data_IF_400903421742
#
_entry.id   IF_400903421742
#
_cell.length_a   1.000
_cell.length_b   1.000
_cell.length_c   1.000
_cell.angle_alpha   90.00
_cell.angle_beta   90.00
_cell.angle_gamma   90.00
#
_symmetry.space_group_name_H-M   'P 1'
#
loop_
_entity.id
_entity.type
_entity.pdbx_description
1 polymer ?
#
# COMPACT_ATOMS: atom_id res chain seq x y z
N UNK A 1 25.71 -13.19 3.54
CA UNK A 1 24.17 -12.78 4.33
C UNK A 1 22.99 -13.44 3.70
N UNK A 2 22.62 -14.65 4.06
CA UNK A 2 21.33 -15.22 3.44
C UNK A 2 20.38 -13.89 3.71
N UNK A 3 19.67 -13.17 2.27
CA UNK A 3 18.92 -12.26 2.06
C UNK A 3 17.72 -12.88 1.39
N UNK A 4 16.47 -12.25 1.09
CA UNK A 4 15.95 -12.93 0.11
C UNK A 4 16.14 -12.41 -1.00
N UNK A 5 15.91 -14.39 -2.11
CA UNK A 5 16.85 -13.83 -3.15
C UNK A 5 15.29 -14.00 -4.15
N UNK A 6 15.52 -13.29 -5.33
CA UNK A 6 14.54 -12.61 -6.50
C UNK A 6 14.13 -14.07 -7.05
N UNK A 7 15.30 -15.11 -6.97
CA UNK A 7 15.33 -16.00 -7.84
C UNK A 7 14.75 -17.45 -7.03
N UNK A 8 14.49 -17.42 -5.64
CA UNK A 8 13.91 -18.44 -4.69
C UNK A 8 12.63 -19.04 -5.33
N UNK A 9 12.31 -20.17 -5.41
CA UNK A 9 10.72 -20.75 -6.15
C UNK A 9 9.69 -19.99 -4.62
N UNK A 10 9.93 -20.35 -3.67
CA UNK A 10 8.95 -19.06 -3.12
C UNK A 10 8.41 -17.63 -3.22
N UNK A 11 9.70 -16.89 -3.56
CA UNK A 11 9.34 -15.62 -3.77
C UNK A 11 9.00 -15.76 -5.28
N UNK A 12 9.03 -16.46 -6.43
CA UNK A 12 8.64 -16.62 -7.41
C UNK A 12 7.10 -16.88 -7.53
N UNK A 13 6.44 -17.96 -6.72
CA UNK A 13 5.62 -17.76 -6.34
C UNK A 13 4.68 -17.15 -6.05
N UNK A 14 5.36 -16.20 -5.04
CA UNK A 14 4.17 -15.29 -4.25
C UNK A 14 4.21 -13.90 -5.12
N UNK A 15 5.50 -13.72 -5.97
CA UNK A 15 5.37 -12.70 -6.87
C UNK A 15 4.28 -13.11 -8.12
N UNK A 16 4.53 -13.96 -8.45
CA UNK A 16 3.51 -15.03 -9.23
C UNK A 16 1.87 -14.74 -8.98
N UNK A 17 1.43 -15.06 -7.71
CA UNK A 17 0.19 -14.94 -7.41
C UNK A 17 -0.02 -13.66 -7.10
N UNK A 18 0.35 -12.92 -6.66
CA UNK A 18 0.21 -11.38 -6.64
C UNK A 18 0.00 -10.58 -7.63
N UNK A 19 0.49 -11.00 -9.06
CA UNK A 19 0.35 -10.65 -10.47
C UNK A 19 -0.89 -10.82 -10.70
N UNK A 20 -1.26 -12.60 -10.70
CA UNK A 20 -2.26 -12.85 -11.03
C UNK A 20 -3.66 -12.26 -10.42
N UNK A 21 -3.32 -12.01 -9.07
CA UNK A 21 -4.57 -11.18 -8.48
C UNK A 21 -4.60 -9.80 -8.79
N UNK A 22 -3.62 -9.00 -8.82
CA UNK A 22 -3.54 -7.57 -9.46
C UNK A 22 -4.16 -7.81 -11.16
N UNK A 23 -3.44 -8.42 -11.69
CA UNK A 23 -4.16 -8.63 -12.92
C UNK A 23 -6.14 -8.71 -13.29
N UNK A 24 -6.33 -10.15 -12.28
CA UNK A 24 -7.53 -10.63 -12.36
C UNK A 24 -8.69 -9.61 -11.63
N UNK A 25 -7.96 -9.03 -10.52
CA UNK A 25 -9.15 -8.68 -9.82
C UNK A 25 -8.98 -6.69 -9.02
N UNK A 26 -7.49 -6.32 -9.40
CA UNK A 26 -6.90 -5.16 -8.93
C UNK A 26 -6.44 -4.78 -9.84
N UNK A 27 -6.97 -4.81 -11.10
CA UNK A 27 -5.95 -4.29 -12.12
C UNK A 27 -5.40 -2.45 -12.00
N UNK A 28 -6.30 -1.64 -11.46
CA UNK A 28 -6.38 -0.45 -11.44
C UNK A 28 -7.15 0.38 -10.61
N UNK A 29 -6.95 1.55 -10.35
CA UNK A 29 -7.53 2.15 -9.46
C UNK A 29 -8.83 2.22 -9.24
N UNK A 30 -9.90 1.55 -10.48
CA UNK A 30 -11.16 1.76 -10.66
C UNK A 30 -11.57 0.32 -9.80
N UNK A 31 -11.12 -0.77 -10.05
CA UNK A 31 -10.88 -2.10 -9.32
C UNK A 31 -11.08 -2.11 -7.42
N UNK A 32 -9.92 -1.40 -7.29
CA UNK A 32 -9.79 -0.84 -6.07
C UNK A 32 -10.75 -0.61 -5.57
N UNK A 33 -11.26 0.69 -6.07
CA UNK A 33 -12.50 1.28 -5.63
C UNK A 33 -13.74 0.50 -5.19
N UNK A 34 -14.08 -0.03 -6.41
CA UNK A 34 -15.05 -1.55 -6.38
C UNK A 34 -14.98 -2.57 -5.20
N UNK A 35 -13.65 -3.11 -5.23
CA UNK A 35 -13.18 -4.08 -3.82
C UNK A 35 -13.10 -2.95 -2.87
N UNK A 36 -13.23 -2.03 -1.93
CA UNK A 36 -13.17 -1.51 -1.24
C UNK A 36 -12.29 -0.49 -0.34
N UNK A 37 -11.13 -0.87 -1.64
CA UNK A 37 -9.61 -0.35 -1.35
C UNK A 37 -9.89 1.34 -1.33
N UNK A 38 -9.27 1.70 0.19
CA UNK A 38 -9.28 3.68 0.11
C UNK A 38 -7.74 4.21 0.28
N UNK A 39 -7.95 5.34 -0.76
CA UNK A 39 -6.58 6.06 -1.06
C UNK A 39 -6.16 6.81 0.50
N UNK A 40 -4.87 6.54 0.82
CA UNK A 40 -4.30 6.84 1.97
C UNK A 40 -2.93 7.90 1.61
N UNK A 41 -2.88 7.67 0.29
CA UNK A 41 -1.68 8.69 -0.44
C UNK A 41 -0.66 9.27 -0.05
N UNK A 42 0.78 9.16 0.42
CA UNK A 42 1.93 9.13 1.25
C UNK A 42 1.64 10.66 1.81
N UNK A 43 1.00 10.29 2.88
CA UNK A 43 0.59 11.90 3.50
C UNK A 43 1.07 12.96 3.46
N UNK A 44 2.14 13.18 3.56
CA UNK A 44 3.35 13.93 3.53
C UNK A 44 4.66 13.76 3.09
N UNK A 45 5.29 13.18 1.52
CA UNK A 45 5.91 13.33 1.05
C UNK A 45 4.86 13.07 -0.24
N UNK A 46 4.31 13.85 -1.16
CA UNK A 46 3.43 14.46 -2.13
C UNK A 46 4.51 14.23 -3.21
N UNK A 47 5.60 14.30 -2.94
CA UNK A 47 6.83 14.03 -3.76
C UNK A 47 7.16 13.05 -4.30
N UNK A 48 7.20 11.90 -3.10
CA UNK A 48 7.60 10.78 -3.81
C UNK A 48 6.69 9.73 -4.67
N UNK A 49 7.67 10.21 -6.08
CA UNK A 49 7.84 9.22 -7.22
C UNK A 49 6.60 8.88 -7.77
N UNK A 50 5.12 10.05 -8.09
CA UNK A 50 4.24 9.63 -8.45
C UNK A 50 3.71 7.84 -8.26
N UNK A 51 3.63 7.60 -7.45
CA UNK A 51 2.69 6.33 -6.44
C UNK A 51 1.88 6.32 -5.59
N UNK A 52 1.28 5.36 -5.32
CA UNK A 52 0.24 5.34 -3.90
C UNK A 52 -0.35 4.65 -3.30
N UNK A 53 -0.66 4.55 -2.01
CA UNK A 53 -0.66 3.03 -1.40
C UNK A 53 -2.20 3.53 -1.12
N UNK A 54 -3.03 2.23 -1.65
CA UNK A 54 -4.50 2.01 -1.23
C UNK A 54 -4.66 1.12 -0.21
N UNK A 55 -5.39 0.97 0.55
CA UNK A 55 -5.57 0.11 1.74
C UNK A 55 -6.92 -0.25 1.89
N UNK A 56 -7.32 -1.63 2.35
CA UNK A 56 -8.45 -2.30 2.65
C UNK A 56 -8.46 -2.30 3.91
N UNK A 57 -9.53 -1.27 5.16
CA UNK A 57 -9.98 -2.10 5.97
C UNK A 57 -10.00 -3.08 6.68
N UNK A 58 -11.13 -3.90 5.40
CA UNK A 58 -11.58 -5.56 6.04
C UNK A 58 -9.86 -6.38 5.62
N UNK A 59 -9.34 -6.37 5.25
CA UNK A 59 -8.17 -6.93 5.22
C UNK A 59 -7.00 -6.78 6.39
N UNK A 60 -7.23 -5.71 6.63
CA UNK A 60 -6.36 -5.33 7.93
C UNK A 60 -7.07 -5.82 8.96
N UNK A 61 -8.22 -5.78 8.88
CA UNK A 61 -8.81 -6.72 10.19
C UNK A 61 -9.40 -7.88 9.81
N UNK A 62 -8.76 -8.66 8.92
CA UNK A 62 -8.83 -10.16 9.06
C UNK A 62 -8.00 -10.83 9.86
N UNK A 63 -7.92 -12.63 10.10
CA UNK A 63 -7.26 -13.18 10.04
C UNK A 63 -6.14 -13.47 9.24
N UNK A 64 -5.86 -13.31 8.03
CA UNK A 64 -5.48 -13.19 6.67
C UNK A 64 -3.92 -12.16 7.34
N UNK A 65 -2.96 -13.44 7.12
CA UNK A 65 -1.85 -12.54 6.59
C UNK A 65 -0.54 -13.18 5.44
N UNK A 66 0.05 -12.23 4.77
CA UNK A 66 0.66 -13.11 3.78
C UNK A 66 -0.30 -13.77 2.77
N UNK A 67 -1.39 -12.91 2.70
CA UNK A 67 -2.60 -14.18 1.78
C UNK A 67 -2.61 -12.96 0.44
N UNK A 68 -2.16 -13.60 -0.65
CA UNK A 68 -1.90 -12.81 -2.28
C UNK A 68 -3.25 -12.65 -2.71
N UNK A 69 -4.12 -13.19 -2.49
CA UNK A 69 -6.00 -12.81 -2.82
C UNK A 69 -6.20 -11.85 -2.14
N UNK A 70 -5.49 -11.41 -1.01
CA UNK A 70 -6.32 -9.91 -0.04
C UNK A 70 -5.28 -9.61 0.64
N UNK A 71 -4.17 -8.65 -0.20
CA UNK A 71 -3.60 -7.92 -0.09
C UNK A 71 -3.81 -6.65 1.09
N UNK A 72 -3.98 -6.21 2.16
CA UNK A 72 -3.91 -5.28 2.96
C UNK A 72 -4.07 -4.03 2.42
N UNK A 73 -3.09 -3.56 1.17
CA UNK A 73 -2.78 -2.51 0.20
C UNK A 73 -1.82 -3.30 -1.17
N UNK A 74 -2.72 -1.85 -1.75
CA UNK A 74 -2.15 -2.02 -3.37
C UNK A 74 -1.54 -1.02 -3.35
N UNK A 75 -0.64 -0.89 -4.57
CA UNK A 75 0.02 0.49 -4.97
C UNK A 75 0.18 0.57 -6.32
N UNK A 76 -0.32 2.28 -6.56
CA UNK A 76 -1.00 2.09 -7.71
C UNK A 76 0.21 3.01 -8.25
N UNK A 77 0.70 2.91 -9.40
CA UNK A 77 1.38 4.22 -10.00
C UNK A 77 0.11 5.21 -10.75
N UNK A 78 0.50 6.19 -10.04
CA UNK A 78 -0.51 8.00 -10.62
C UNK A 78 -0.57 8.29 -11.29
N UNK A 79 0.76 8.18 -12.54
CA UNK A 79 -0.22 8.42 -13.88
C UNK A 79 -0.70 7.29 -14.78
N UNK A 80 -0.51 6.15 -14.78
CA UNK A 80 -1.42 5.08 -15.79
C UNK A 80 -2.31 4.65 -14.86
N UNK A 81 -2.44 5.07 -13.57
CA UNK A 81 -3.71 4.31 -12.58
C UNK A 81 -3.60 2.60 -12.40
N UNK A 82 -2.59 2.27 -12.55
CA UNK A 82 -2.46 0.63 -13.12
C UNK A 82 -1.62 0.15 -11.62
N UNK A 83 -1.99 -0.91 -11.04
CA UNK A 83 -1.19 -1.64 -9.71
C UNK A 83 0.24 -2.05 -10.28
N UNK A 84 1.19 -1.95 -9.43
CA UNK A 84 2.33 -2.35 -9.43
C UNK A 84 2.94 -2.87 -8.40
N UNK A 85 2.07 -3.65 -7.68
CA UNK A 85 2.50 -4.05 -6.19
C UNK A 85 1.55 -4.24 -5.29
N UNK A 86 2.02 -4.94 -4.16
CA UNK A 86 0.91 -4.80 -2.92
C UNK A 86 1.49 -4.30 -1.52
N UNK A 87 1.41 -4.35 -0.71
CA UNK A 87 2.21 -4.00 0.36
C UNK A 87 1.33 -5.15 1.45
N UNK A 88 1.79 -5.68 2.13
CA UNK A 88 0.86 -6.78 2.94
C UNK A 88 1.54 -6.10 4.44
N UNK A 89 0.57 -5.99 5.14
CA UNK A 89 0.89 -5.50 6.71
C UNK A 89 0.79 -6.76 8.11
N UNK A 90 1.12 -6.98 8.86
CA UNK A 90 1.43 -7.68 9.64
C UNK A 90 0.45 -7.71 10.74
N UNK A 91 -0.90 -7.68 10.41
CA UNK A 91 -1.97 -7.44 11.74
C UNK A 91 -2.92 -8.89 11.73
N UNK A 92 -3.54 -8.66 12.67
CA UNK A 92 -4.42 -9.65 13.24
C UNK A 92 -5.94 -9.31 13.73
N UNK A 93 -6.67 -9.24 13.11
CA UNK A 93 -7.68 -8.33 13.64
C UNK A 93 -7.99 -7.28 13.87
N UNK A 94 -7.18 -6.50 13.09
CA UNK A 94 -6.50 -5.37 13.10
C UNK A 94 -5.43 -4.96 14.37
N UNK A 95 -4.68 -6.02 15.08
CA UNK A 95 -3.50 -5.48 15.98
C UNK A 95 -2.32 -6.41 15.60
N UNK A 96 -1.44 -5.49 15.68
CA UNK A 96 0.08 -5.68 14.68
C UNK A 96 0.54 -7.21 15.69
N UNK A 97 1.15 -7.97 14.44
CA UNK A 97 1.62 -9.22 15.11
C UNK A 97 3.04 -9.62 14.35
N UNK A 98 3.70 -10.50 15.23
CA UNK A 98 5.17 -10.46 13.98
C UNK A 98 4.66 -11.45 13.13
N UNK A 99 5.65 -10.55 12.27
CA UNK A 99 5.21 -10.83 11.00
C UNK A 99 5.89 -12.31 10.36
N UNK A 100 5.06 -13.10 9.38
CA UNK A 100 5.79 -14.84 9.07
C UNK A 100 6.76 -14.37 8.18
N UNK A 101 7.87 -15.33 8.59
CA UNK A 101 8.60 -15.21 6.83
C UNK A 101 7.81 -15.88 6.03
N UNK A 102 8.71 -15.35 4.42
CA UNK A 102 8.46 -15.94 3.47
C UNK A 102 8.38 -16.97 3.03
N UNK A 103 10.12 -17.25 3.76
CA UNK A 103 10.48 -18.90 3.18
C UNK A 103 11.68 -18.94 4.44
N UNK A 104 12.10 -20.09 5.16
CA UNK A 104 12.64 -20.60 5.95
C UNK A 104 12.79 -19.97 7.38
N UNK A 105 12.69 -21.40 8.14
CA UNK A 105 12.61 -21.64 9.79
C UNK A 105 13.88 -21.23 10.55
N UNK A 106 14.88 -21.30 10.02
CA UNK A 106 16.23 -21.41 10.77
C UNK A 106 17.30 -19.69 9.74
N UNK A 107 18.35 -19.56 10.51
CA UNK A 107 18.62 -18.24 10.24
C UNK A 107 19.83 -18.33 8.49
N UNK A 108 20.27 -19.66 8.24
CA UNK A 108 20.47 -19.86 7.33
C UNK A 108 19.73 -19.89 5.62
N UNK A 109 18.18 -19.70 5.81
CA UNK A 109 17.87 -19.63 4.97
C UNK A 109 16.52 -19.10 4.80
N UNK A 110 16.77 -18.14 5.97
CA UNK A 110 15.43 -17.43 6.49
C UNK A 110 15.83 -16.44 5.72
N UNK A 111 13.50 -16.21 4.60
CA UNK A 111 14.23 -14.71 4.21
C UNK A 111 12.34 -13.94 5.11
N UNK A 112 12.92 -12.82 5.45
CA UNK A 112 11.88 -12.02 6.05
C UNK A 112 11.93 -10.42 5.96
N UNK A 113 11.85 -10.10 4.67
CA UNK A 113 12.09 -8.67 4.02
C UNK A 113 10.89 -7.44 4.82
N UNK A 114 10.37 -8.31 6.09
CA UNK A 114 9.25 -6.91 6.79
C UNK A 114 10.31 -6.08 7.39
N UNK A 115 9.79 -4.32 7.24
CA UNK A 115 10.04 -4.01 8.17
C UNK A 115 8.70 -2.69 8.77
N UNK A 116 9.21 -1.82 9.39
CA UNK A 116 8.27 -0.89 9.78
C UNK A 116 8.80 0.43 10.07
N UNK A 117 7.93 1.30 9.60
CA UNK A 117 8.42 2.87 9.39
C UNK A 117 8.40 3.30 11.12
N UNK A 118 9.59 4.02 11.67
CA UNK A 118 9.27 4.76 13.00
C UNK A 118 9.79 6.40 12.60
N UNK A 119 10.04 6.64 11.47
CA UNK A 119 9.93 8.25 11.43
C UNK A 119 8.35 8.49 10.78
N UNK A 120 8.38 10.08 10.68
CA UNK A 120 7.16 10.58 11.25
C UNK A 120 6.13 10.75 9.85
N UNK A 121 6.61 10.37 8.51
CA UNK A 121 5.73 10.09 7.26
C UNK A 121 4.89 9.08 7.62
N UNK A 122 5.38 7.74 7.96
CA UNK A 122 5.10 6.69 7.58
C UNK A 122 3.90 6.53 8.92
N UNK A 123 4.28 6.81 10.18
CA UNK A 123 3.57 7.29 11.40
C UNK A 123 2.59 7.89 11.35
N UNK A 124 2.54 8.72 10.49
CA UNK A 124 1.44 9.61 10.19
C UNK A 124 0.70 9.25 9.26
N UNK A 125 1.05 8.56 7.98
CA UNK A 125 -0.03 7.99 7.30
C UNK A 125 -0.85 7.16 7.55
N UNK A 126 -0.03 6.18 8.36
CA UNK A 126 -0.93 4.78 9.25
C UNK A 126 -1.97 5.26 10.20
N UNK A 127 -1.45 6.42 11.20
CA UNK A 127 -2.84 7.20 11.93
C UNK A 127 -3.83 7.53 11.46
N UNK A 128 -3.15 8.21 10.10
CA UNK A 128 -4.11 8.55 9.16
C UNK A 128 -5.31 8.00 9.28
N UNK A 129 -4.73 6.69 8.47
CA UNK A 129 -5.50 5.75 7.52
C UNK A 129 -6.72 5.37 8.79
N UNK A 130 -6.16 5.26 10.08
CA UNK A 130 -6.76 4.48 11.48
C UNK A 130 -7.67 5.75 11.79
N UNK A 131 -7.52 6.84 11.49
CA UNK A 131 -8.69 8.26 11.82
C UNK A 131 -9.79 8.19 10.96
N UNK A 132 -9.39 8.17 9.71
CA UNK A 132 -9.78 8.54 8.54
C UNK A 132 -10.57 7.55 7.72
N UNK A 133 -10.43 5.65 8.26
CA UNK A 133 -11.03 4.78 7.71
C UNK A 133 -11.77 4.23 8.30
N UNK A 134 -10.84 3.77 9.41
CA UNK A 134 -11.35 2.68 11.01
C UNK A 134 -12.01 3.71 11.95
N UNK A 135 -12.15 5.24 12.39
CA UNK A 135 -12.65 6.13 12.93
C UNK A 135 -12.61 6.33 14.62
N UNK A 136 -11.16 5.27 14.92
CA UNK A 136 -10.45 5.42 15.72
C UNK A 136 -10.77 6.73 17.07
N UNK A 137 -11.04 8.03 16.30
CA UNK A 137 -11.23 9.18 17.37
C UNK A 137 -12.35 8.79 18.07
N UNK A 138 -13.45 7.85 17.73
CA UNK A 138 -14.68 7.56 18.42
C UNK A 138 -14.76 6.76 19.82
N UNK A 139 -13.69 5.88 19.39
CA UNK A 139 -13.26 5.11 20.63
C UNK A 139 -12.26 6.12 21.86
N UNK A 140 -11.66 7.35 21.02
CA UNK A 140 -10.62 7.83 22.05
C UNK A 140 -9.37 7.65 21.50
N UNK A 141 -8.93 6.66 20.32
CA UNK A 141 -7.44 6.51 20.09
C UNK A 141 -7.57 7.41 19.13
N UNK A 142 -6.38 8.84 19.62
CA UNK A 142 -5.90 9.38 18.99
C UNK A 142 -4.84 9.82 18.92
N UNK A 143 -3.87 8.85 19.51
CA UNK A 143 -2.54 8.90 19.60
C UNK A 143 -1.77 8.50 18.19
N UNK A 144 -0.69 9.34 17.80
CA UNK A 144 -0.14 8.89 17.13
C UNK A 144 1.07 7.80 17.38
N UNK A 145 1.07 6.66 16.96
CA UNK A 145 1.97 5.20 17.10
C UNK A 145 3.14 5.77 17.33
N UNK A 146 4.05 4.87 17.91
CA UNK A 146 5.60 4.90 18.10
C UNK A 146 6.46 4.54 16.66
N UNK A 147 5.67 3.50 16.14
CA UNK A 147 6.04 2.82 14.82
C UNK A 147 4.62 1.99 13.95
N UNK A 148 4.48 2.09 12.66
CA UNK A 148 4.18 1.41 12.25
C UNK A 148 3.62 -0.18 12.46
N UNK A 149 2.78 -1.23 12.36
CA UNK A 149 3.15 -2.35 12.02
C UNK A 149 3.87 -2.94 10.94
N UNK A 150 4.04 -4.46 11.62
CA UNK A 150 5.23 -4.62 10.20
C UNK A 150 4.65 -4.46 8.65
N UNK A 151 5.57 -4.10 7.55
CA UNK A 151 4.63 -3.75 6.51
C UNK A 151 6.09 -5.08 5.55
N UNK A 152 5.58 -5.35 4.49
CA UNK A 152 6.31 -5.69 3.11
C UNK A 152 5.95 -5.90 2.07
N UNK A 153 6.49 -5.02 1.24
CA UNK A 153 6.25 -4.62 -0.17
C UNK A 153 6.69 -5.97 -0.99
N UNK A 154 5.43 -6.04 -1.97
CA UNK A 154 5.79 -7.55 -3.48
C UNK A 154 5.80 -6.56 -4.67
N UNK A 155 6.45 -6.49 -4.96
CA UNK A 155 6.65 -5.49 -7.00
C UNK A 155 6.32 -6.46 -7.64
N UNK A 156 5.43 -6.11 -8.63
CA UNK A 156 5.26 -7.04 -9.78
C UNK A 156 5.72 -6.70 -11.20
N UNK A 157 6.30 -5.33 -11.27
CA UNK A 157 7.18 -4.65 -12.14
C UNK A 157 8.57 -4.80 -11.49
N UNK A 158 9.52 -4.74 -13.00
CA UNK A 158 11.14 -5.00 -12.16
C UNK A 158 11.04 -3.32 -11.64
N UNK A 159 12.33 -3.74 -10.20
CA UNK A 159 12.93 -3.11 -8.92
C UNK A 159 14.27 -3.58 -9.15
N UNK A 160 15.18 -2.18 -9.28
CA UNK A 160 16.35 -2.47 -9.43
C UNK A 160 16.93 -2.98 -7.76
N UNK A 161 15.92 -2.64 -6.96
CA UNK A 161 16.72 -3.47 -5.38
C UNK A 161 15.66 -4.55 -5.13
N UNK A 162 15.43 -5.10 -6.39
CA UNK A 162 14.67 -6.50 -5.76
C UNK A 162 13.42 -6.60 -5.69
N UNK A 163 12.88 -7.78 -5.50
CA UNK A 163 11.03 -8.20 -5.18
C UNK A 163 10.22 -7.22 -4.06
N UNK A 164 11.20 -7.18 -3.34
CA UNK A 164 10.64 -6.69 -1.75
C UNK A 164 11.33 -5.12 -1.31
N UNK A 165 11.41 -4.54 -2.06
CA UNK A 165 12.48 -3.42 -2.47
C UNK A 165 11.39 -2.37 -1.15
N UNK A 166 12.02 -1.70 -0.50
CA UNK A 166 11.04 -0.78 0.45
C UNK A 166 10.37 0.58 -0.26
N UNK A 167 11.67 1.12 -1.32
CA UNK A 167 10.54 2.03 -1.97
C UNK A 167 9.98 1.72 -3.09
N UNK A 168 8.95 3.06 -3.93
CA UNK A 168 8.76 2.50 -5.02
C UNK A 168 9.72 2.43 -6.50
N UNK A 169 9.26 1.61 -7.49
CA UNK A 169 10.07 1.41 -8.64
C UNK A 169 10.16 3.08 -9.34
N UNK A 170 11.65 3.02 -9.35
CA UNK A 170 11.79 4.57 -10.40
C UNK A 170 11.03 4.41 -11.97
N UNK A 171 10.39 5.63 -11.89
CA UNK A 171 9.12 6.13 -13.11
C UNK A 171 9.94 5.20 -14.19
N UNK A 172 10.84 4.85 -14.84
CA UNK A 172 11.61 4.10 -16.32
C UNK A 172 11.28 2.68 -16.25
N UNK A 173 10.98 2.09 -14.95
CA UNK A 173 10.16 0.28 -14.49
C UNK A 173 9.06 0.47 -14.59
N UNK A 174 8.17 1.41 -14.59
CA UNK A 174 6.67 1.55 -14.66
C UNK A 174 5.88 2.09 -16.42
N UNK A 175 6.98 1.91 -16.70
CA UNK A 175 6.22 2.27 -18.41
C UNK A 175 4.75 1.34 -18.88
N UNK A 176 3.68 1.53 -18.34
CA UNK A 176 2.57 0.35 -18.60
C UNK A 176 1.93 1.48 -19.40
N UNK A 177 0.69 0.83 -20.14
CA UNK A 177 -0.22 0.94 -20.86
C UNK A 177 -1.52 1.80 -19.83
N UNK A 178 -1.84 3.12 -19.42
CA UNK A 178 -2.89 3.51 -18.65
C UNK A 178 -3.92 2.37 -18.88
N UNK A 179 -4.37 2.55 -17.62
CA UNK A 179 -6.25 2.06 -17.57
C UNK A 179 -7.13 2.72 -18.39
N UNK A 180 -8.14 2.03 -19.42
CA UNK A 180 -8.53 2.08 -20.28
C UNK A 180 -9.52 3.38 -19.59
N UNK A 181 -10.14 3.25 -18.15
CA UNK A 181 -11.37 3.66 -18.22
C UNK A 181 -10.48 3.77 -16.68
N UNK A 182 -10.91 5.19 -15.63
CA UNK A 182 -10.92 5.47 -14.53
C UNK A 182 -11.70 4.10 -13.67
N UNK A 183 -12.67 3.30 -14.17
CA UNK A 183 -13.61 2.95 -13.26
C UNK A 183 -14.37 3.32 -12.17
N UNK A 184 -14.34 4.97 -11.90
CA UNK A 184 -15.28 5.63 -11.08
C UNK A 184 -16.09 6.84 -11.80
N UNK A 185 -16.99 7.94 -11.12
CA UNK A 185 -16.96 8.84 -11.90
C UNK A 185 -16.13 10.30 -11.47
N UNK A 186 -15.19 10.49 -12.66
CA UNK A 186 -14.30 11.73 -12.96
C UNK A 186 -14.21 12.33 -14.27
N UNK A 187 -13.59 13.47 -13.66
CA UNK A 187 -13.34 13.95 -15.58
C UNK A 187 -11.59 14.00 -15.47
N UNK A 188 -11.37 13.26 -14.63
CA UNK A 188 -9.40 13.48 -15.02
C UNK A 188 -9.48 11.77 -15.74
N UNK A 189 -7.82 11.48 -16.28
CA UNK A 189 -7.83 10.84 -17.28
C UNK A 189 -6.90 9.77 -16.94
N UNK A 190 -6.43 8.37 -16.56
CA UNK A 190 -5.41 7.90 -17.18
C UNK A 190 -4.31 8.16 -17.79
N UNK A 191 -3.10 8.02 -17.61
CA UNK A 191 -2.36 8.66 -18.92
C UNK A 191 -2.08 10.08 -18.70
N UNK A 192 -2.73 10.98 -18.51
CA UNK A 192 -3.07 12.26 -18.71
C UNK A 192 -2.84 12.81 -17.84
N UNK A 193 -3.45 13.13 -16.40
CA UNK A 193 -4.02 13.50 -15.36
C UNK A 193 -3.67 12.51 -14.32
N UNK A 194 -3.42 12.89 -13.04
CA UNK A 194 -2.21 12.75 -12.05
C UNK A 194 -3.36 11.97 -10.98
N UNK A 195 -3.33 10.73 -10.59
CA UNK A 195 -4.47 10.07 -9.54
C UNK A 195 -3.66 10.59 -8.03
N UNK A 196 -4.70 11.83 -8.28
CA UNK A 196 -4.26 12.24 -6.49
C UNK A 196 -6.15 13.14 -5.56
N UNK A 197 -6.26 13.20 -4.73
CA UNK A 197 -7.80 14.13 -4.37
C UNK A 197 -8.10 14.64 -5.10
N UNK A 198 -8.05 15.00 -5.91
CA UNK A 198 -8.81 15.77 -6.89
C UNK A 198 -9.39 15.05 -8.12
N UNK A 199 -8.71 13.96 -8.40
CA UNK A 199 -9.18 12.90 -9.51
C UNK A 199 -10.25 11.88 -8.85
N UNK A 200 -10.34 12.05 -7.38
CA UNK A 200 -11.56 11.15 -7.10
C UNK A 200 -12.91 11.52 -6.58
N UNK A 201 -13.86 10.74 -6.83
CA UNK A 201 -15.21 10.87 -6.65
C UNK A 201 -15.32 11.77 -5.17
N UNK A 202 -16.18 12.13 -4.74
CA UNK A 202 -16.45 12.85 -3.32
C UNK A 202 -16.22 12.17 -2.21
N UNK A 203 -17.11 11.32 -2.35
CA UNK A 203 -17.54 9.60 -1.47
C UNK A 203 -16.19 9.38 -0.91
N UNK A 204 -14.62 9.14 -2.16
CA UNK A 204 -13.48 8.63 -1.59
C UNK A 204 -12.73 9.87 -1.08
N UNK A 205 -13.02 10.54 -0.87
CA UNK A 205 -12.18 11.86 -0.77
C UNK A 205 -12.46 11.48 1.36
N UNK A 206 -11.70 11.65 2.14
CA UNK A 206 -12.06 11.87 3.78
C UNK A 206 -12.17 13.29 3.96
N UNK A 207 -13.32 13.02 5.12
CA UNK A 207 -13.47 14.73 5.30
C UNK A 207 -12.70 15.35 5.87
N UNK A 208 -11.79 15.47 6.33
CA UNK A 208 -10.46 16.21 6.50
C UNK A 208 -8.80 15.48 5.71
N UNK A 209 -8.51 16.08 4.75
CA UNK A 209 -7.17 15.53 4.04
C UNK A 209 -6.11 15.64 4.82
N UNK A 210 -5.58 15.19 4.62
CA UNK A 210 -4.07 14.87 5.68
C UNK A 210 -3.66 16.28 5.92
N UNK A 211 -3.25 16.62 4.68
CA UNK A 211 -2.25 18.40 4.70
C UNK A 211 -3.19 19.42 5.66
N UNK A 212 -4.75 18.83 5.62
CA UNK A 212 -5.37 20.22 6.39
C UNK A 212 -5.21 19.37 7.86
N UNK A 213 -5.32 17.84 8.22
CA UNK A 213 -4.84 17.46 9.29
C UNK A 213 -3.33 17.88 10.01
N UNK A 214 -2.26 17.83 9.23
CA UNK A 214 -1.19 18.07 9.36
C UNK A 214 -0.93 19.91 10.06
N UNK A 215 -1.46 20.39 9.37
CA UNK A 215 -1.75 22.00 9.84
C UNK A 215 -2.44 22.20 11.39
N UNK A 216 -2.91 21.53 11.26
CA UNK A 216 -4.10 21.70 12.53
C UNK A 216 -3.20 21.11 13.80
N UNK A 217 -2.61 20.48 14.16
CA UNK A 217 -1.82 19.49 14.88
C UNK A 217 -0.12 20.11 15.62
N UNK A 218 -0.02 20.77 16.07
CA UNK A 218 1.36 21.56 16.50
C UNK A 218 2.43 20.06 16.91
N UNK A 219 3.03 20.02 16.56
CA UNK A 219 4.22 19.24 16.66
C UNK A 219 4.15 17.70 15.82
N UNK A 220 3.08 17.69 14.70
CA UNK A 220 3.32 16.73 13.28
C UNK A 220 4.27 17.97 12.56
#
# INVERSE_FOLDING_TARGET
MAGCADDHPATVELRAAVQETLEEQYSDAGALVEAGFKPYFDTLDRDADGWSHWINPEYVGDDAVLDPERPESVLVDNETWRSIGVMFIATRDGESIEPPAVYGDDTEDLCSPWHYHAGLPGRFAWWYYRQAYERDFEDGDVTLPCRTPCMMHVWTVDHPEGVYAHDGPPREYRDQEPADDPGFETGAKPGTDTLDWDALPSDLVPEQRPDELAALTPGL
#
